data_IF_643705292866
#
_entry.id   IF_643705292866
#
_cell.length_a   1.000
_cell.length_b   1.000
_cell.length_c   1.000
_cell.angle_alpha   90.00
_cell.angle_beta   90.00
_cell.angle_gamma   90.00
#
_symmetry.space_group_name_H-M   'P 1'
#
loop_
_entity.id
_entity.type
_entity.pdbx_description
1 polymer ?
#
# COMPACT_ATOMS: atom_id res chain seq x y z
N UNK A 1 -24.61 -5.48 0.70
CA UNK A 1 -22.92 -6.21 0.26
C UNK A 1 -22.14 -5.18 0.79
N UNK A 2 -21.30 -5.58 1.42
CA UNK A 2 -19.75 -4.96 2.02
C UNK A 2 -19.05 -4.42 1.14
N UNK A 3 -18.19 -2.97 0.96
CA UNK A 3 -18.00 -2.63 -0.03
C UNK A 3 -16.27 -2.18 0.50
N UNK A 4 -15.07 -2.19 -0.46
CA UNK A 4 -14.36 -1.94 0.00
C UNK A 4 -14.18 -0.19 0.91
N UNK A 5 -14.98 0.30 0.26
CA UNK A 5 -15.42 1.45 0.79
C UNK A 5 -15.60 1.57 2.64
N UNK A 6 -16.49 0.33 2.84
CA UNK A 6 -16.77 0.51 4.21
C UNK A 6 -15.76 0.22 5.31
N UNK A 7 -14.69 -0.70 4.83
CA UNK A 7 -13.15 -0.79 5.72
C UNK A 7 -12.24 -0.07 5.53
N UNK A 8 -12.03 0.19 4.38
CA UNK A 8 -10.30 0.90 4.26
C UNK A 8 -10.48 2.24 4.94
N UNK A 9 -11.86 2.62 5.47
CA UNK A 9 -11.65 4.29 5.96
C UNK A 9 -11.47 4.33 7.26
N UNK A 10 -11.63 3.20 7.66
CA UNK A 10 -10.70 3.15 9.22
C UNK A 10 -9.62 2.63 9.75
N UNK A 11 -8.94 2.63 7.58
CA UNK A 11 -7.28 1.98 8.44
C UNK A 11 -6.35 3.67 8.58
N UNK A 12 -5.52 3.76 8.49
CA UNK A 12 -4.40 4.84 8.71
C UNK A 12 -4.32 5.09 6.92
N UNK A 13 -3.75 5.83 6.36
CA UNK A 13 -3.04 6.08 4.88
C UNK A 13 -2.48 6.33 5.04
N UNK A 14 -1.05 5.46 4.99
CA UNK A 14 0.00 5.57 4.51
C UNK A 14 0.52 6.07 3.10
N UNK A 15 1.47 6.89 3.34
CA UNK A 15 1.72 7.81 1.91
C UNK A 15 3.15 8.39 1.53
N UNK A 16 3.83 8.65 1.13
CA UNK A 16 5.31 8.96 1.06
C UNK A 16 5.37 9.93 -0.32
N UNK A 17 6.02 10.82 -0.68
CA UNK A 17 6.05 11.36 -2.15
C UNK A 17 7.47 10.78 -2.37
N UNK A 18 7.60 10.72 -4.18
CA UNK A 18 8.43 10.27 -4.79
C UNK A 18 9.60 10.55 -4.26
N UNK A 19 10.20 11.36 -4.01
CA UNK A 19 11.62 12.05 -3.16
C UNK A 19 11.97 11.39 -2.07
N UNK A 20 11.01 11.02 -1.48
CA UNK A 20 11.13 10.46 0.30
C UNK A 20 12.25 9.59 0.53
N UNK A 21 12.89 9.86 1.46
CA UNK A 21 14.33 9.29 1.60
C UNK A 21 14.09 7.68 2.31
N UNK A 22 14.84 6.92 2.04
CA UNK A 22 14.77 5.40 3.02
C UNK A 22 13.94 5.55 4.16
N UNK A 23 14.73 6.28 5.22
CA UNK A 23 14.49 6.76 6.26
C UNK A 23 12.88 7.15 6.52
N UNK A 24 12.48 8.11 5.39
CA UNK A 24 11.06 8.92 5.46
C UNK A 24 10.06 7.56 5.31
N UNK A 25 10.53 6.44 4.35
CA UNK A 25 9.81 5.52 3.97
C UNK A 25 9.47 4.47 5.24
N UNK A 26 10.51 4.07 5.76
CA UNK A 26 10.51 3.03 6.94
C UNK A 26 9.41 3.86 7.94
N UNK A 27 9.80 5.14 8.54
CA UNK A 27 9.04 6.07 9.33
C UNK A 27 7.61 5.64 8.67
N UNK A 28 7.06 5.89 7.79
CA UNK A 28 6.02 5.68 7.42
C UNK A 28 5.39 4.27 7.83
N UNK A 29 5.84 3.45 7.45
CA UNK A 29 5.65 1.71 7.15
C UNK A 29 5.48 1.57 8.59
N UNK A 30 6.29 1.95 9.63
CA UNK A 30 6.16 1.54 10.71
C UNK A 30 5.55 2.30 11.36
N UNK A 31 5.00 3.48 11.38
CA UNK A 31 4.12 4.24 11.93
C UNK A 31 2.43 4.13 11.78
N UNK A 32 2.27 3.16 9.86
CA UNK A 32 1.06 2.88 9.99
C UNK A 32 0.38 1.75 10.21
N UNK A 33 1.59 0.98 10.32
CA UNK A 33 1.34 -0.55 10.99
C UNK A 33 0.09 -1.68 9.48
N UNK A 34 0.27 -1.45 8.11
CA UNK A 34 -0.22 -1.54 7.36
C UNK A 34 0.97 -2.49 6.64
N UNK A 35 1.75 -2.54 6.87
CA UNK A 35 3.14 -3.33 6.26
C UNK A 35 3.39 -2.81 4.38
N UNK A 36 3.24 -1.41 4.59
CA UNK A 36 3.09 -0.74 2.79
C UNK A 36 2.57 0.76 2.91
N UNK A 37 3.10 1.34 2.09
CA UNK A 37 3.23 2.47 2.12
C UNK A 37 3.02 3.07 0.21
N UNK A 38 1.96 3.67 0.37
CA UNK A 38 1.82 4.24 -1.11
C UNK A 38 2.91 5.47 -1.48
N UNK A 39 3.26 5.39 -2.56
CA UNK A 39 3.71 6.41 -3.25
C UNK A 39 3.08 7.62 -3.91
N UNK A 40 3.09 8.96 -3.59
CA UNK A 40 2.64 9.38 -4.35
C UNK A 40 2.76 10.59 -4.88
N UNK A 41 2.30 11.68 -5.69
CA UNK A 41 2.96 12.84 -6.16
C UNK A 41 2.05 14.03 -5.77
N UNK A 42 2.59 14.99 -6.10
CA UNK A 42 2.25 16.10 -5.21
C UNK A 42 0.02 16.45 -5.31
N UNK A 43 -0.21 15.68 -6.66
CA UNK A 43 -1.48 15.83 -6.66
C UNK A 43 -2.19 14.50 -6.31
N UNK A 44 -1.86 13.66 -5.85
CA UNK A 44 -1.95 12.77 -4.36
C UNK A 44 -2.36 11.25 -5.83
N UNK A 45 -1.75 11.28 -7.21
CA UNK A 45 -1.81 10.41 -7.62
C UNK A 45 -0.71 9.37 -7.66
N UNK A 46 -1.57 8.00 -7.24
CA UNK A 46 -0.47 6.79 -7.16
C UNK A 46 0.44 6.34 -8.07
N UNK A 47 1.93 6.80 -7.62
CA UNK A 47 3.05 6.38 -8.55
C UNK A 47 3.31 4.93 -8.47
N UNK A 48 3.52 4.17 -6.89
CA UNK A 48 3.72 3.04 -6.61
C UNK A 48 3.62 2.61 -5.42
N UNK A 49 4.31 1.49 -4.90
CA UNK A 49 3.85 1.23 -3.27
C UNK A 49 4.97 0.36 -2.87
N UNK A 50 5.41 0.92 -1.50
CA UNK A 50 6.65 -0.16 -1.20
C UNK A 50 5.86 -0.88 0.21
N UNK A 51 6.45 -2.14 -0.01
CA UNK A 51 5.94 -3.36 0.75
C UNK A 51 7.28 -3.28 2.01
N UNK A 52 6.74 -3.90 3.18
CA UNK A 52 8.18 -4.39 3.91
C UNK A 52 9.21 -5.85 3.38
N UNK A 53 8.67 -6.23 2.64
CA UNK A 53 9.74 -6.87 1.44
C UNK A 53 10.08 -6.87 0.59
N UNK A 54 9.82 -5.17 0.11
CA UNK A 54 10.59 -4.46 -1.14
C UNK A 54 11.90 -3.46 0.04
N UNK A 55 11.75 -3.01 1.32
CA UNK A 55 12.87 -2.71 1.93
C UNK A 55 13.74 -3.85 2.54
N UNK A 56 13.26 -4.98 2.28
CA UNK A 56 14.49 -6.05 2.92
C UNK A 56 14.95 -6.52 1.98
N UNK A 57 14.54 -6.93 0.47
CA UNK A 57 14.96 -6.93 -0.31
C UNK A 57 16.30 -6.09 -0.92
N UNK A 58 15.78 -5.21 -0.97
CA UNK A 58 16.89 -3.49 -1.01
C UNK A 58 17.87 -3.50 -0.23
N UNK A 59 17.75 -3.83 0.76
CA UNK A 59 18.58 -3.39 2.24
C UNK A 59 19.88 -4.73 1.90
N UNK A 60 19.47 -6.18 1.57
CA UNK A 60 19.92 -6.72 1.13
C UNK A 60 21.29 -6.53 -0.09
N UNK A 61 20.50 -5.83 -0.85
CA UNK A 61 21.17 -5.79 -2.27
C UNK A 61 22.84 -4.66 -2.14
N UNK A 62 22.07 -3.69 -1.37
CA UNK A 62 22.77 -2.21 -1.22
C UNK A 62 23.52 -2.59 0.27
N UNK A 63 25.03 -1.69 -0.25
CA UNK A 63 25.67 -1.39 0.74
C UNK A 63 25.53 -0.12 1.10
N UNK A 64 25.08 0.71 0.24
CA UNK A 64 24.78 2.28 0.93
C UNK A 64 23.57 2.39 0.81
N UNK A 65 23.08 2.82 1.93
CA UNK A 65 21.34 3.50 1.69
C UNK A 65 21.52 4.69 1.80
N UNK A 66 22.20 5.82 1.96
CA UNK A 66 22.27 7.14 2.07
C UNK A 66 21.83 8.04 1.32
N UNK A 67 21.28 7.36 -0.61
CA UNK A 67 21.17 7.88 -1.65
C UNK A 67 19.60 7.61 -2.02
N UNK A 68 19.04 7.10 -1.43
CA UNK A 68 17.97 5.74 -1.80
C UNK A 68 16.72 6.68 -1.66
N UNK A 69 15.77 6.95 -2.21
CA UNK A 69 14.26 7.68 -2.01
C UNK A 69 13.55 6.70 -2.51
N UNK A 70 12.31 7.14 -2.28
CA UNK A 70 11.01 6.03 -3.27
C UNK A 70 11.51 6.11 -4.27
N UNK A 71 11.17 6.71 -5.10
CA UNK A 71 10.68 6.09 -6.87
C UNK A 71 11.61 4.78 -6.79
N UNK A 72 12.87 4.70 -6.43
CA UNK A 72 14.47 3.59 -6.59
C UNK A 72 13.99 2.30 -6.10
N UNK A 73 12.88 2.53 -5.05
CA UNK A 73 12.41 1.08 -4.19
C UNK A 73 11.10 0.87 -4.51
N UNK A 74 10.11 1.75 -5.06
CA UNK A 74 8.73 1.53 -5.60
C UNK A 74 8.53 0.67 -6.66
N UNK A 75 7.50 -0.94 -6.45
CA UNK A 75 7.10 -1.03 -7.61
C UNK A 75 5.97 -0.30 -8.26
N UNK A 76 6.59 0.02 -9.11
CA UNK A 76 5.61 0.54 -10.46
C UNK A 76 4.24 0.43 -10.93
N UNK A 77 4.08 -0.95 -10.37
CA UNK A 77 2.64 -1.73 -11.12
C UNK A 77 2.00 -2.24 -9.61
N UNK A 78 1.48 -0.87 -9.18
CA UNK A 78 1.20 -1.84 -7.92
C UNK A 78 -0.84 -2.07 -7.84
N UNK A 79 -0.62 -3.44 -6.86
CA UNK A 79 -2.23 -3.83 -7.22
C UNK A 79 -2.94 -3.11 -6.22
N UNK A 80 -4.51 -2.65 -7.34
CA UNK A 80 -5.00 -1.88 -6.34
C UNK A 80 -6.64 -1.90 -6.97
N UNK A 81 -7.29 -1.40 -6.13
CA UNK A 81 -8.74 -2.06 -5.80
C UNK A 81 -9.69 -0.54 -5.91
N UNK A 82 -10.34 -0.51 -6.52
CA UNK A 82 -11.71 0.87 -6.59
C UNK A 82 -12.10 0.68 -5.18
N UNK A 83 -12.85 1.78 -4.86
CA UNK A 83 -13.18 2.04 -3.45
C UNK A 83 -14.99 1.69 -3.45
N UNK A 84 -15.55 1.64 -4.65
CA UNK A 84 -16.87 1.27 -4.83
C UNK A 84 -16.79 -0.32 -5.14
N UNK A 85 -15.74 -1.14 -5.01
CA UNK A 85 -15.87 -2.32 -5.40
C UNK A 85 -16.16 -3.07 -4.44
N UNK A 86 -16.57 -4.98 -4.60
CA UNK A 86 -17.00 -5.35 -3.65
C UNK A 86 -15.70 -5.65 -2.75
N UNK A 87 -16.20 -6.00 -1.17
CA UNK A 87 -14.91 -6.26 -0.89
C UNK A 87 -14.61 -7.93 -0.94
N UNK A 88 -15.67 -8.82 -1.14
CA UNK A 88 -15.12 -9.83 -1.71
C UNK A 88 -14.25 -10.16 -2.80
N UNK A 89 -14.34 -8.97 -3.61
CA UNK A 89 -13.56 -8.54 -4.81
C UNK A 89 -11.84 -8.49 -4.24
N UNK A 90 -12.15 -7.71 -3.23
CA UNK A 90 -10.42 -7.32 -2.88
C UNK A 90 -10.10 -8.90 -2.67
N UNK A 91 -10.81 -9.76 -1.35
CA UNK A 91 -10.54 -10.91 -0.66
C UNK A 91 -9.48 -11.78 -1.77
N UNK A 92 -10.32 -11.79 -3.01
CA UNK A 92 -9.99 -12.57 -4.18
C UNK A 92 -8.54 -12.07 -4.83
N UNK A 93 -8.80 -10.80 -4.91
CA UNK A 93 -7.60 -10.58 -5.98
C UNK A 93 -6.31 -10.54 -4.70
N UNK A 94 -6.56 -10.29 -3.28
CA UNK A 94 -5.21 -10.49 -1.98
C UNK A 94 -4.85 -12.32 -2.38
N UNK A 95 -5.92 -13.29 -2.25
CA UNK A 95 -5.69 -14.30 -2.58
C UNK A 95 -5.12 -14.84 -4.10
N UNK A 96 -5.16 -14.45 -5.23
CA UNK A 96 -4.60 -14.51 -6.33
C UNK A 96 -3.29 -14.16 -6.50
N UNK A 97 -3.24 -12.83 -5.92
CA UNK A 97 -2.07 -12.37 -5.77
C UNK A 97 -1.11 -12.88 -4.75
N UNK A 98 -1.31 -13.34 -3.35
CA UNK A 98 -0.95 -13.68 -2.50
C UNK A 98 -0.08 -12.72 -1.69
N UNK A 99 -1.18 -11.57 -1.53
CA UNK A 99 -0.54 -10.14 -0.97
C UNK A 99 -1.61 -9.98 0.33
N UNK A 100 -1.22 -9.38 1.26
CA UNK A 100 -2.02 -8.79 2.35
C UNK A 100 -2.53 -7.56 2.47
N UNK A 101 -2.52 -7.06 1.02
CA UNK A 101 -2.81 -5.46 1.26
C UNK A 101 -3.00 -5.17 0.01
N UNK A 102 -4.06 -4.27 -0.10
CA UNK A 102 -4.21 -3.58 -1.45
C UNK A 102 -4.57 -2.11 -1.59
N UNK A 103 -3.85 -1.71 -2.24
CA UNK A 103 -3.80 -0.04 -2.28
C UNK A 103 -4.92 0.51 -3.02
N UNK A 104 -5.99 1.18 -1.76
CA UNK A 104 -7.53 1.45 -2.98
C UNK A 104 -7.68 3.03 -3.53
N UNK A 105 -7.94 2.84 -4.66
CA UNK A 105 -7.98 4.02 -5.06
C UNK A 105 -9.41 4.72 -5.46
N UNK A 106 -9.80 5.85 -5.85
CA UNK A 106 -11.48 6.47 -6.07
C UNK A 106 -10.98 7.71 -7.01
N UNK A 107 -11.30 7.39 -8.57
CA UNK A 107 -11.07 7.95 -9.43
C UNK A 107 -9.97 8.24 -9.65
N UNK A 108 -8.61 7.57 -9.95
CA UNK A 108 -7.23 7.55 -10.11
C UNK A 108 -6.60 8.36 -8.97
N UNK A 109 -6.99 8.33 -7.71
CA UNK A 109 -6.95 9.39 -6.63
C UNK A 109 -6.61 8.30 -5.72
N UNK A 110 -5.33 8.48 -4.78
CA UNK A 110 -5.22 7.53 -3.66
C UNK A 110 -5.71 7.65 -2.72
N UNK A 111 -6.78 6.69 -2.14
CA UNK A 111 -7.64 6.84 -1.02
C UNK A 111 -7.30 5.98 0.26
N UNK A 112 -6.77 5.19 0.40
CA UNK A 112 -5.88 4.52 1.57
C UNK A 112 -5.48 2.70 1.12
N UNK A 113 -6.06 2.40 2.37
CA UNK A 113 -5.31 0.53 1.80
C UNK A 113 -6.66 -0.29 2.54
N UNK A 114 -6.56 -1.64 2.12
CA UNK A 114 -7.61 -2.21 2.83
C UNK A 114 -6.55 -3.38 3.01
N UNK A 115 -6.75 -3.91 4.29
CA UNK A 115 -5.95 -4.93 5.00
C UNK A 115 -6.63 -6.16 5.29
N UNK A 116 -5.83 -7.53 5.06
CA UNK A 116 -6.53 -8.82 5.02
C UNK A 116 -7.17 -9.08 6.28
N UNK A 117 -6.59 -8.18 7.54
CA UNK A 117 -7.24 -8.24 8.71
C UNK A 117 -8.57 -7.82 8.81
N UNK A 118 -8.81 -7.08 7.70
CA UNK A 118 -10.59 -6.32 7.67
C UNK A 118 -11.05 -7.17 7.01
N UNK A 119 -10.98 -7.95 6.44
CA UNK A 119 -11.60 -9.14 5.88
C UNK A 119 -12.10 -10.24 6.60
N UNK A 120 -11.11 -10.56 7.57
CA UNK A 120 -10.85 -11.44 8.31
C UNK A 120 -12.38 -11.01 9.50
N UNK A 121 -12.33 -9.55 9.86
CA UNK A 121 -12.82 -9.24 11.14
C UNK A 121 -14.30 -9.22 10.76
N UNK A 122 -14.65 -8.99 9.38
CA UNK A 122 -15.70 -9.33 8.78
C UNK A 122 -15.99 -10.69 8.45
N UNK A 123 -15.54 -11.61 8.83
CA UNK A 123 -15.93 -12.83 8.79
C UNK A 123 -15.75 -13.35 7.29
N UNK A 124 -15.19 -12.88 6.26
CA UNK A 124 -15.33 -12.80 4.95
C UNK A 124 -14.53 -14.06 4.59
N UNK A 125 -13.52 -14.26 5.30
CA UNK A 125 -12.26 -15.37 5.68
C UNK A 125 -12.52 -16.83 6.64
#
# INVERSE_FOLDING_TARGET
YLRVADLYIHNEKPNVRETATLKEVIVEISKKRLGATAVVNEKNELLGVITDGDLRRMLEKNSSINDVIATQIMNFNPKTIEADALAIDAMELMRKNNISQLLVTNEKQYAGVIHLHDLIKEGLI
#
